data_IF_039667324053
#
_entry.id   IF_039667324053
#
_cell.length_a   1.000
_cell.length_b   1.000
_cell.length_c   1.000
_cell.angle_alpha   90.00
_cell.angle_beta   90.00
_cell.angle_gamma   90.00
#
_symmetry.space_group_name_H-M   'P 1'
#
loop_
_entity.id
_entity.type
_entity.pdbx_description
1 polymer ?
#
# COMPACT_ATOMS: atom_id res chain seq x y z
N UNK A 1 5.88 -4.42 -11.72
CA UNK A 1 4.72 -3.87 -12.65
C UNK A 1 4.61 -4.87 -13.76
N UNK A 2 6.20 -5.33 -14.43
CA UNK A 2 5.69 -6.10 -15.43
C UNK A 2 5.66 -7.63 -15.22
N UNK A 3 6.26 -8.57 -14.03
CA UNK A 3 6.01 -9.47 -13.43
C UNK A 3 4.22 -9.79 -12.92
N UNK A 4 3.71 -8.77 -13.10
CA UNK A 4 2.14 -9.15 -12.93
C UNK A 4 0.97 -8.39 -14.12
N UNK A 5 1.68 -7.99 -15.08
CA UNK A 5 1.30 -7.38 -16.18
C UNK A 5 0.13 -6.55 -15.63
N UNK A 6 0.41 -5.55 -14.64
CA UNK A 6 -0.39 -4.56 -14.22
C UNK A 6 -0.34 -3.18 -14.66
N UNK A 7 -1.13 -2.70 -15.52
CA UNK A 7 -1.26 -0.69 -15.90
C UNK A 7 -0.92 -0.05 -14.96
N UNK A 8 -0.12 1.34 -15.20
CA UNK A 8 0.00 2.16 -14.31
C UNK A 8 -1.52 2.66 -13.46
N UNK A 9 -2.60 2.88 -14.73
CA UNK A 9 -4.25 3.16 -14.80
C UNK A 9 -4.63 2.09 -13.52
N UNK A 10 -4.29 0.97 -13.73
CA UNK A 10 -5.12 -0.32 -13.06
C UNK A 10 -4.76 0.06 -11.22
N UNK A 11 -3.41 0.12 -11.35
CA UNK A 11 -2.60 0.12 -10.37
C UNK A 11 -2.66 1.24 -9.55
N UNK A 12 -3.52 2.39 -10.08
CA UNK A 12 -3.84 3.71 -9.50
C UNK A 12 -5.06 3.38 -8.80
N UNK A 13 -5.68 2.85 -9.78
CA UNK A 13 -7.26 2.79 -8.74
C UNK A 13 -7.28 1.41 -8.37
N UNK A 14 -6.55 0.68 -8.21
CA UNK A 14 -6.79 -0.24 -6.84
C UNK A 14 -5.64 -0.17 -5.62
N UNK A 15 -4.60 0.92 -5.80
CA UNK A 15 -3.93 1.62 -4.57
C UNK A 15 -4.54 3.02 -4.41
N UNK A 16 -5.65 3.75 -4.82
CA UNK A 16 -5.90 4.94 -4.68
C UNK A 16 -4.69 5.79 -4.71
N UNK A 17 -3.57 5.91 -5.89
CA UNK A 17 -2.32 6.77 -5.53
C UNK A 17 -2.27 7.37 -7.40
N UNK A 18 -2.43 8.41 -7.61
CA UNK A 18 -1.84 9.12 -8.69
C UNK A 18 -1.15 8.57 -9.53
N UNK A 19 -1.45 8.21 -10.60
CA UNK A 19 -0.38 8.06 -11.65
C UNK A 19 0.91 8.37 -12.02
N UNK A 20 0.83 9.90 -11.84
CA UNK A 20 1.82 10.75 -11.14
C UNK A 20 3.07 10.03 -10.12
N UNK A 21 2.06 9.72 -9.32
CA UNK A 21 3.35 9.09 -8.33
C UNK A 21 3.68 8.12 -8.28
N UNK A 22 2.62 7.13 -8.84
CA UNK A 22 3.16 5.59 -9.28
C UNK A 22 4.81 5.72 -9.91
N UNK A 23 4.44 6.83 -10.86
CA UNK A 23 5.40 7.51 -12.24
C UNK A 23 6.80 7.18 -11.38
N UNK A 24 6.98 8.17 -10.57
CA UNK A 24 7.98 8.96 -9.70
C UNK A 24 8.60 7.50 -8.75
N UNK A 25 7.96 6.85 -8.28
CA UNK A 25 8.20 5.76 -7.40
C UNK A 25 9.32 4.86 -8.52
N UNK A 26 8.84 4.52 -9.94
CA UNK A 26 9.25 3.63 -10.92
C UNK A 26 10.31 4.70 -10.92
N UNK A 27 10.22 5.83 -11.26
CA UNK A 27 11.94 6.36 -11.98
C UNK A 27 13.05 6.72 -10.51
N UNK A 28 12.65 6.22 -9.55
CA UNK A 28 13.17 6.52 -8.34
C UNK A 28 13.97 7.87 -8.25
N UNK A 29 12.82 8.63 -8.47
CA UNK A 29 13.25 10.24 -8.37
C UNK A 29 12.57 10.78 -7.69
N UNK A 30 11.53 9.57 -6.87
CA UNK A 30 10.77 10.11 -5.20
C UNK A 30 11.56 10.25 -4.15
N UNK A 31 11.32 11.56 -3.03
CA UNK A 31 12.30 11.60 -2.13
C UNK A 31 11.20 10.98 -1.15
N UNK A 32 11.67 9.56 -0.54
CA UNK A 32 11.40 8.56 0.24
C UNK A 32 9.72 8.45 0.27
N UNK A 33 8.98 7.08 -0.09
CA UNK A 33 7.82 7.09 0.09
C UNK A 33 7.39 6.60 1.35
N UNK A 34 5.98 7.30 1.51
CA UNK A 34 5.84 7.17 3.23
C UNK A 34 5.16 5.81 3.04
N UNK A 35 5.43 5.14 4.87
CA UNK A 35 4.66 3.83 5.09
C UNK A 35 3.21 3.70 4.60
N UNK A 36 2.40 4.28 4.67
CA UNK A 36 1.11 4.60 4.26
C UNK A 36 0.70 4.10 2.89
N UNK A 37 1.41 4.53 1.88
CA UNK A 37 1.73 4.58 0.52
C UNK A 37 2.35 3.23 -0.02
N UNK A 38 3.22 2.52 0.96
CA UNK A 38 3.71 1.65 0.58
C UNK A 38 2.85 0.41 1.01
N UNK A 39 2.04 0.48 1.78
CA UNK A 39 1.04 -0.70 2.17
C UNK A 39 -0.21 -0.72 1.28
N UNK A 40 -1.01 0.53 0.97
CA UNK A 40 -1.34 1.32 -0.57
C UNK A 40 -1.13 0.69 -1.56
N UNK A 41 0.06 0.04 -1.88
CA UNK A 41 0.65 -0.60 -3.00
C UNK A 41 1.07 -2.15 -3.06
N UNK A 42 1.33 -2.24 -1.61
CA UNK A 42 0.74 -3.60 -1.57
C UNK A 42 -0.29 -4.07 -1.72
N UNK A 43 -1.37 -3.68 -1.44
CA UNK A 43 -3.24 -3.98 -1.65
C UNK A 43 -3.04 -3.94 -3.06
N UNK A 44 -3.09 -2.67 -3.98
CA UNK A 44 -2.88 -2.62 -5.25
C UNK A 44 -2.10 -3.95 -6.18
N UNK A 45 -1.47 -3.75 -5.63
CA UNK A 45 -0.65 -5.08 -6.31
C UNK A 45 -1.20 -6.43 -6.05
N UNK A 46 -2.00 -6.44 -5.48
CA UNK A 46 -2.21 -7.99 -3.91
C UNK A 46 -1.65 -8.68 -4.12
N UNK A 47 -0.34 -8.51 -3.27
CA UNK A 47 0.72 -8.83 -3.06
C UNK A 47 0.87 -9.96 -1.98
N UNK A 48 1.23 -10.99 -2.20
CA UNK A 48 1.28 -11.73 -1.48
C UNK A 48 2.06 -11.70 0.13
N UNK A 49 1.61 -11.90 2.06
CA UNK A 49 2.19 -11.24 2.40
C UNK A 49 3.67 -11.18 2.63
N UNK A 50 4.43 -12.22 2.77
CA UNK A 50 5.87 -12.30 2.22
C UNK A 50 6.26 -11.38 1.69
N UNK A 51 6.07 -11.02 0.52
CA UNK A 51 6.41 -10.38 -0.77
C UNK A 51 6.02 -8.39 -0.34
N UNK A 52 4.72 -8.07 0.74
CA UNK A 52 4.80 -7.04 1.41
C UNK A 52 5.65 -6.54 2.27
N UNK A 53 5.79 -7.53 3.00
CA UNK A 53 6.93 -7.18 4.21
C UNK A 53 8.54 -7.32 3.61
N UNK A 54 9.07 -7.69 2.15
CA UNK A 54 10.24 -7.63 2.12
C UNK A 54 9.98 -6.11 1.14
N UNK A 55 8.77 -5.34 0.98
CA UNK A 55 8.64 -3.92 0.12
C UNK A 55 8.57 -3.06 1.39
N UNK A 56 8.26 -3.17 2.59
CA UNK A 56 8.14 -2.40 3.69
C UNK A 56 9.49 -2.44 4.24
N UNK A 57 10.16 -3.45 3.99
CA UNK A 57 11.60 -3.29 4.64
C UNK A 57 12.54 -2.28 3.55
N UNK A 58 12.62 -2.72 2.11
CA UNK A 58 13.35 -1.66 0.98
C UNK A 58 12.73 -0.57 0.79
N UNK A 59 11.47 -0.25 1.22
CA UNK A 59 11.36 1.30 1.60
C UNK A 59 11.66 1.64 2.91
N UNK A 60 12.67 1.03 3.41
CA UNK A 60 12.95 1.66 4.83
C UNK A 60 12.28 1.46 5.78
N UNK A 61 10.89 1.12 6.04
CA UNK A 61 10.46 0.79 7.53
C UNK A 61 10.59 -0.51 8.12
N UNK A 62 10.26 -0.28 9.59
CA UNK A 62 10.17 -1.53 10.24
C UNK A 62 8.58 -1.35 11.03
N UNK A 63 7.85 -2.58 11.05
CA UNK A 63 6.66 -2.27 11.75
C UNK A 63 7.30 -1.95 13.67
N UNK A 64 6.62 -1.37 14.05
CA UNK A 64 6.90 -1.36 15.50
C UNK A 64 5.02 -1.68 16.02
N UNK A 65 4.90 -0.98 17.43
CA UNK A 65 3.80 -1.78 18.35
C UNK A 65 2.64 -0.25 18.26
N UNK A 66 2.95 0.61 17.76
CA UNK A 66 1.45 1.65 17.38
C UNK A 66 0.34 1.12 16.72
N UNK A 67 -0.90 1.25 17.53
CA UNK A 67 -2.31 0.85 16.85
C UNK A 67 -2.16 0.73 14.79
N UNK A 68 -1.87 1.83 14.89
CA UNK A 68 -1.36 1.93 12.94
C UNK A 68 -0.30 1.16 12.97
N UNK A 69 0.45 0.77 13.16
CA UNK A 69 1.91 -0.31 12.88
C UNK A 69 1.23 -1.59 12.74
N UNK A 70 0.33 -1.84 13.78
CA UNK A 70 -0.49 -3.07 14.12
C UNK A 70 -1.52 -3.49 13.07
N UNK A 71 -2.08 -2.44 13.05
CA UNK A 71 -3.80 -2.31 11.45
C UNK A 71 -2.66 -2.52 10.39
N UNK A 72 -1.75 -1.78 9.54
CA UNK A 72 -1.19 -1.82 8.65
C UNK A 72 -0.54 -3.58 8.32
N UNK A 73 0.29 -4.20 9.58
CA UNK A 73 0.40 -5.26 9.67
C UNK A 73 -0.64 -6.49 9.16
N UNK A 74 -2.11 -6.22 10.09
CA UNK A 74 -3.07 -6.62 9.67
C UNK A 74 -3.68 -6.88 8.48
N UNK A 75 -3.53 -5.62 7.80
CA UNK A 75 -4.04 -5.29 6.09
C UNK A 75 -3.07 -6.31 5.78
N UNK A 76 -1.79 -6.55 5.55
CA UNK A 76 -0.86 -6.66 4.80
C UNK A 76 -0.51 -8.62 5.16
N UNK A 77 -0.94 -9.08 6.28
CA UNK A 77 -1.42 -10.45 6.48
C UNK A 77 -2.46 -10.98 6.11
N UNK A 78 -3.87 -10.53 6.03
CA UNK A 78 -5.02 -10.55 5.87
C UNK A 78 -5.97 -10.28 4.69
N UNK A 79 -5.95 -8.96 4.24
CA UNK A 79 -6.53 -7.95 3.78
C UNK A 79 -5.98 -7.89 2.00
N UNK A 80 -4.44 -8.43 1.67
CA UNK A 80 -4.12 -7.92 0.19
C UNK A 80 -5.02 -8.44 -0.81
N UNK A 81 -5.87 -9.60 -0.75
CA UNK A 81 -6.58 -9.22 -1.73
C UNK A 81 -8.17 -8.95 -2.08
N UNK A 82 -8.55 -8.09 -0.86
CA UNK A 82 -9.79 -7.47 -0.63
C UNK A 82 -9.65 -5.99 -1.37
N UNK A 83 -10.54 -5.83 -1.78
CA UNK A 83 -10.19 -4.06 -2.35
C UNK A 83 -10.00 -3.35 -1.59
N UNK A 84 -9.24 -2.13 -1.61
CA UNK A 84 -8.59 -1.27 -0.99
C UNK A 84 -9.29 -0.45 -0.26
N UNK A 85 -10.77 -0.50 -0.71
CA UNK A 85 -11.91 0.58 0.00
C UNK A 85 -12.28 -0.37 1.54
N UNK A 86 -12.22 -1.46 1.37
CA UNK A 86 -12.55 -2.33 2.82
C UNK A 86 -11.32 -2.10 3.99
N UNK A 87 -10.40 -1.72 2.87
CA UNK A 87 -9.06 -1.80 3.90
C UNK A 87 -9.15 -0.69 4.67
N UNK A 88 -9.58 0.50 4.28
CA UNK A 88 -9.94 1.76 3.98
C UNK A 88 -10.98 2.01 5.48
N UNK A 89 -11.38 1.30 4.77
CA UNK A 89 -12.94 1.10 6.29
C UNK A 89 -12.84 0.09 7.18
N UNK A 90 -11.85 -0.36 7.67
CA UNK A 90 -11.15 -1.38 8.04
C UNK A 90 -10.21 -0.45 9.37
N UNK A 91 -9.63 0.22 8.45
CA UNK A 91 -8.90 1.62 9.20
C UNK A 91 -9.91 2.40 10.19
N UNK A 92 -10.79 2.89 9.44
CA UNK A 92 -11.46 4.12 10.09
C UNK A 92 -11.83 3.41 11.35
N UNK A 93 -12.86 1.95 10.90
CA UNK A 93 -13.15 1.56 12.38
C UNK A 93 -12.36 1.48 13.40
N UNK A 94 -10.87 1.24 12.87
CA UNK A 94 -10.07 1.49 14.23
C UNK A 94 -9.18 2.73 14.25
N UNK A 95 -9.71 3.82 13.99
CA UNK A 95 -9.68 5.27 14.00
C UNK A 95 -8.78 5.53 13.75
N UNK A 96 -7.93 4.92 12.37
CA UNK A 96 -7.02 5.23 11.78
C UNK A 96 -6.99 5.80 10.55
N UNK A 97 -6.39 6.51 9.73
CA UNK A 97 -6.50 7.65 8.58
C UNK A 97 -6.47 6.53 7.26
N UNK A 98 -7.23 6.45 6.28
CA UNK A 98 -7.20 5.67 4.93
C UNK A 98 -6.09 5.33 4.38
N UNK A 99 -6.07 4.50 3.65
CA UNK A 99 -5.06 4.57 2.43
C UNK A 99 -5.33 5.16 1.31
N UNK A 100 -4.41 6.19 1.30
CA UNK A 100 -4.48 6.71 -0.49
C UNK A 100 -5.80 8.21 -0.52
N UNK A 101 -6.34 8.52 -1.77
CA UNK A 101 -7.39 9.46 -1.44
C UNK A 101 -8.54 8.74 -2.02
N UNK A 102 -9.97 8.70 -1.22
CA UNK A 102 -11.07 8.24 -2.37
C UNK A 102 -11.43 9.90 -2.30
N UNK A 103 -11.84 10.29 -3.84
CA UNK A 103 -11.83 11.71 -4.33
C UNK A 103 -13.88 11.34 -4.04
#
# INVERSE_FOLDING_TARGET
>A
MQRKGVTQEQLAESSLLATRTIRSYQSMEAPSIGLPRVIALCIGLKLHPILCFDLVRKAGYRFNLTEEHVAYQMLLGSMTQSPIYECNEYLRAAGIQPLGKEE
#
